data_IF_106665834048
#
_entry.id   IF_106665834048
#
_cell.length_a   1.000
_cell.length_b   1.000
_cell.length_c   1.000
_cell.angle_alpha   90.00
_cell.angle_beta   90.00
_cell.angle_gamma   90.00
#
_symmetry.space_group_name_H-M   'P 1'
#
loop_
_entity.id
_entity.type
_entity.pdbx_description
1 polymer ?
#
# COMPACT_ATOMS: atom_id res chain seq x y z
N UNK A 1 -9.56 20.27 -8.69
CA UNK A 1 -9.35 19.26 -7.96
C UNK A 1 -10.04 19.45 -6.74
N UNK A 2 -10.66 17.65 -6.69
CA UNK A 2 -11.12 17.47 -5.36
C UNK A 2 -10.97 17.75 -4.24
N UNK A 3 -11.33 17.77 -3.35
CA UNK A 3 -10.92 17.82 -1.78
C UNK A 3 -10.18 16.82 -1.12
N UNK A 4 -10.69 15.30 -1.61
CA UNK A 4 -9.82 14.33 -1.14
C UNK A 4 -8.37 14.00 -2.04
N UNK A 5 -8.25 14.57 -3.16
CA UNK A 5 -6.65 14.90 -3.70
C UNK A 5 -6.22 15.73 -3.27
N UNK A 6 -6.68 16.90 -2.80
CA UNK A 6 -5.66 18.06 -1.87
C UNK A 6 -5.25 17.23 -0.48
N UNK A 7 -5.82 16.75 -0.26
CA UNK A 7 -5.26 15.88 1.33
C UNK A 7 -4.07 15.12 0.92
N UNK A 8 -4.27 14.24 -0.43
CA UNK A 8 -2.90 13.32 -0.56
C UNK A 8 -1.85 14.30 -0.83
N UNK A 9 -2.43 15.12 -1.53
CA UNK A 9 -1.25 16.08 -1.48
C UNK A 9 -0.66 16.82 -0.49
N UNK A 10 -1.39 17.22 -0.06
CA UNK A 10 -0.69 17.68 1.72
C UNK A 10 -0.02 16.55 2.34
N UNK A 11 -0.44 15.56 2.43
CA UNK A 11 0.16 14.62 3.33
C UNK A 11 1.69 13.92 2.63
N UNK A 12 1.47 13.56 0.99
CA UNK A 12 2.61 13.47 0.66
C UNK A 12 3.63 14.37 0.34
N UNK A 13 3.24 16.26 0.53
CA UNK A 13 4.69 17.25 0.91
C UNK A 13 4.83 17.09 2.42
N UNK A 14 4.04 16.76 3.27
CA UNK A 14 4.75 16.49 4.32
C UNK A 14 5.34 15.53 5.02
N UNK A 15 5.14 14.64 4.17
CA UNK A 15 5.98 13.13 4.28
C UNK A 15 7.58 13.77 3.47
N UNK A 16 7.23 14.61 2.65
CA UNK A 16 8.78 14.73 1.24
C UNK A 16 9.21 15.73 2.56
N UNK A 17 9.00 16.61 3.11
CA UNK A 17 9.34 17.68 4.25
C UNK A 17 10.35 17.21 5.75
N UNK A 18 9.44 16.03 5.98
CA UNK A 18 9.58 15.55 7.11
C UNK A 18 10.80 14.44 7.15
N UNK A 19 11.31 13.98 6.08
CA UNK A 19 11.91 13.25 5.60
C UNK A 19 13.46 13.70 4.72
N UNK A 20 13.39 14.68 4.46
CA UNK A 20 14.04 15.98 3.97
C UNK A 20 15.24 16.72 5.51
N UNK A 21 14.15 16.35 6.26
CA UNK A 21 14.79 16.76 7.47
C UNK A 21 15.64 16.07 8.05
N UNK A 22 15.23 15.18 8.05
CA UNK A 22 16.17 13.53 8.96
C UNK A 22 16.98 13.34 7.51
N UNK A 23 16.69 12.70 7.02
CA UNK A 23 17.72 11.97 5.77
C UNK A 23 18.60 13.19 5.05
N UNK A 24 18.32 14.47 4.96
CA UNK A 24 19.09 15.74 4.06
C UNK A 24 18.89 15.21 2.72
N UNK A 25 17.81 13.82 2.58
CA UNK A 25 17.70 13.90 0.94
C UNK A 25 16.29 14.23 0.66
N UNK A 26 15.49 14.77 -0.55
CA UNK A 26 14.77 14.84 -0.91
C UNK A 26 13.82 13.83 -1.76
N UNK A 27 12.82 12.83 -1.26
CA UNK A 27 12.45 11.93 -1.64
C UNK A 27 11.47 12.37 -2.96
N UNK A 28 11.77 11.80 -4.53
CA UNK A 28 11.35 11.61 -5.83
C UNK A 28 10.77 11.15 -6.61
N UNK A 29 9.72 10.11 -5.99
CA UNK A 29 8.65 9.08 -5.90
C UNK A 29 9.53 8.11 -6.87
N UNK A 30 10.27 8.18 -6.87
CA UNK A 30 11.40 6.51 -6.92
C UNK A 30 11.24 5.57 -6.09
N UNK A 31 11.64 4.15 -6.53
CA UNK A 31 12.04 3.24 -5.50
C UNK A 31 13.26 3.56 -4.97
N UNK A 32 14.20 4.16 -5.89
CA UNK A 32 15.50 4.37 -5.00
C UNK A 32 15.56 5.32 -3.96
N UNK A 33 14.21 6.13 -3.97
CA UNK A 33 14.57 6.70 -2.31
C UNK A 33 13.40 5.85 -1.14
N UNK A 34 12.88 4.84 -1.33
CA UNK A 34 12.26 4.33 -0.44
C UNK A 34 13.10 3.79 1.31
N UNK A 35 14.56 3.47 1.06
CA UNK A 35 15.31 3.77 1.68
C UNK A 35 15.63 4.54 2.89
N UNK A 36 15.47 6.06 1.96
CA UNK A 36 15.60 7.04 3.02
C UNK A 36 14.03 7.33 4.01
N UNK A 37 12.99 6.70 3.41
CA UNK A 37 11.61 6.68 3.69
C UNK A 37 11.95 5.24 5.32
N UNK A 38 12.41 4.15 5.27
CA UNK A 38 12.67 3.63 6.09
C UNK A 38 13.41 4.22 6.83
N UNK A 39 14.69 4.83 6.79
CA UNK A 39 15.67 5.62 7.69
C UNK A 39 14.87 6.57 8.47
N UNK A 40 13.85 6.91 7.86
CA UNK A 40 12.95 7.89 8.82
C UNK A 40 12.26 7.48 9.91
N UNK A 41 11.48 6.08 9.18
CA UNK A 41 10.91 5.71 10.15
C UNK A 41 11.64 4.61 11.56
N UNK A 42 12.78 4.82 11.28
CA UNK A 42 13.21 4.53 12.52
C UNK A 42 13.72 5.34 13.50
N UNK A 43 13.91 6.41 12.86
CA UNK A 43 14.01 7.87 13.69
C UNK A 43 12.38 7.86 14.27
N UNK A 44 11.32 8.13 13.30
CA UNK A 44 9.97 8.21 13.53
C UNK A 44 9.49 7.70 15.15
N UNK A 45 9.98 6.53 15.51
CA UNK A 45 9.42 4.95 16.06
C UNK A 45 10.32 5.65 17.41
N UNK A 46 10.93 6.68 18.14
CA UNK A 46 11.49 7.70 19.15
C UNK A 46 10.39 8.16 19.03
N UNK A 47 9.16 9.05 18.35
CA UNK A 47 7.94 9.31 18.74
C UNK A 47 7.18 9.10 19.67
N UNK A 48 6.45 10.00 20.26
CA UNK A 48 5.45 9.39 21.21
C UNK A 48 4.16 8.38 19.91
N UNK A 49 3.55 7.63 20.83
CA UNK A 49 2.28 6.73 20.14
C UNK A 49 1.82 7.39 19.46
N UNK A 50 1.05 8.31 19.80
CA UNK A 50 0.00 8.90 19.62
C UNK A 50 0.28 9.97 17.95
N UNK A 51 1.74 10.47 18.02
CA UNK A 51 2.02 10.43 16.54
C UNK A 51 2.14 9.23 15.25
N UNK A 52 2.48 8.54 15.81
CA UNK A 52 2.24 7.14 15.07
C UNK A 52 0.80 7.10 13.49
N UNK A 53 -0.19 7.32 13.84
CA UNK A 53 -1.15 7.61 13.02
C UNK A 53 -0.81 8.51 11.68
N UNK A 54 -0.68 9.69 12.61
CA UNK A 54 -0.32 10.39 11.47
C UNK A 54 1.13 10.56 10.38
N UNK A 55 2.24 9.81 11.36
CA UNK A 55 2.62 9.28 10.67
C UNK A 55 2.67 8.39 9.72
N UNK A 56 2.16 7.57 10.25
CA UNK A 56 1.54 6.44 9.13
C UNK A 56 0.77 6.70 7.90
N UNK A 57 -0.12 7.58 8.11
CA UNK A 57 -0.72 8.44 6.97
C UNK A 57 0.09 9.14 6.14
N UNK A 58 0.47 10.19 6.75
CA UNK A 58 1.81 10.82 5.52
C UNK A 58 2.59 9.79 4.80
N UNK A 59 3.33 8.86 5.65
CA UNK A 59 4.22 7.75 4.97
C UNK A 59 3.38 7.29 3.96
N UNK A 60 2.47 6.37 4.85
CA UNK A 60 1.84 5.37 3.67
C UNK A 60 0.98 6.52 2.17
N UNK A 61 0.89 7.52 2.32
CA UNK A 61 -0.09 8.32 1.31
C UNK A 61 1.38 8.29 0.43
N UNK A 62 2.44 9.32 0.79
CA UNK A 62 3.70 8.98 -0.33
C UNK A 62 4.19 7.84 -0.73
N UNK A 63 4.17 7.02 0.16
CA UNK A 63 4.29 5.13 -0.63
C UNK A 63 3.26 4.88 -1.59
N UNK A 64 2.12 5.05 -1.17
CA UNK A 64 1.05 4.65 -2.08
C UNK A 64 1.15 5.70 -3.70
N UNK A 65 1.87 6.74 -3.49
CA UNK A 65 2.07 7.77 -5.14
C UNK A 65 3.20 7.09 -5.67
N UNK A 66 4.31 6.60 -5.03
CA UNK A 66 5.13 6.01 -5.90
C UNK A 66 5.23 4.63 -5.95
N UNK A 67 3.96 3.91 -5.51
CA UNK A 67 3.07 2.85 -6.31
C UNK A 67 2.61 3.30 -7.61
N UNK A 68 1.36 4.23 -7.23
CA UNK A 68 0.96 4.91 -8.46
C UNK A 68 1.92 5.30 -9.82
N UNK A 69 2.46 5.71 -9.41
CA UNK A 69 3.43 6.35 -10.45
C UNK A 69 4.10 5.44 -10.79
N UNK A 70 4.57 4.04 -10.43
CA UNK A 70 5.61 3.21 -10.98
C UNK A 70 5.46 1.77 -11.82
N UNK A 71 3.65 1.35 -10.67
CA UNK A 71 3.32 0.26 -11.01
C UNK A 71 2.56 0.19 -11.70
N UNK A 72 1.72 1.05 -12.38
CA UNK A 72 0.44 1.72 -13.12
C UNK A 72 -0.55 2.48 -12.81
N UNK A 73 -2.05 1.95 -13.82
CA UNK A 73 -3.21 2.63 -13.07
C UNK A 73 -3.40 2.21 -12.27
N UNK A 74 -3.63 3.04 -11.21
CA UNK A 74 -4.24 2.70 -9.91
C UNK A 74 -5.11 3.92 -9.18
N UNK A 75 -6.15 3.91 -8.33
CA UNK A 75 -6.95 5.02 -8.10
C UNK A 75 -6.95 5.05 -6.37
N UNK A 76 -7.01 6.31 -5.29
CA UNK A 76 -7.39 6.06 -4.20
C UNK A 76 -8.96 5.82 -3.86
N UNK A 77 -9.08 5.07 -2.84
CA UNK A 77 -10.06 5.19 -2.61
C UNK A 77 -10.42 5.51 -1.22
N UNK A 78 -10.59 6.41 -0.42
CA UNK A 78 -10.78 7.36 0.66
C UNK A 78 -12.61 7.70 1.18
N UNK A 79 -13.28 6.57 1.44
CA UNK A 79 -14.38 6.54 2.37
C UNK A 79 -14.60 7.85 3.62
N UNK A 80 -14.98 8.76 2.98
CA UNK A 80 -15.10 9.62 4.47
C UNK A 80 -15.63 9.00 5.92
N UNK A 81 -16.18 7.85 5.76
CA UNK A 81 -17.29 7.41 7.26
C UNK A 81 -16.38 6.30 7.73
N UNK A 82 -15.39 5.50 7.05
CA UNK A 82 -14.97 4.50 7.36
C UNK A 82 -12.88 4.81 7.17
N UNK A 83 -12.34 5.81 7.52
CA UNK A 83 -10.71 6.11 6.97
C UNK A 83 -9.96 5.06 7.01
N UNK A 84 -10.10 3.62 8.15
CA UNK A 84 -9.60 2.34 7.99
C UNK A 84 -9.69 1.11 6.53
N UNK A 85 -10.66 1.77 6.17
CA UNK A 85 -11.17 0.91 4.28
C UNK A 85 -10.32 1.97 3.66
N UNK A 86 -9.49 3.22 3.35
CA UNK A 86 -8.62 3.31 2.87
C UNK A 86 -8.09 2.85 1.82
N UNK A 87 -7.88 2.64 0.30
CA UNK A 87 -7.09 1.52 -0.10
C UNK A 87 -6.82 2.32 -1.39
N UNK A 88 -5.74 1.59 -2.29
CA UNK A 88 -5.15 1.67 -3.61
C UNK A 88 -5.60 0.62 -4.11
N UNK A 89 -6.52 1.10 -4.95
CA UNK A 89 -6.98 0.17 -6.15
C UNK A 89 -6.74 0.27 -7.38
N UNK A 90 -5.87 -0.88 -7.77
CA UNK A 90 -5.57 -0.86 -9.05
C UNK A 90 -6.87 -1.11 -10.44
N UNK A 91 -6.72 -0.30 -11.44
CA UNK A 91 -7.29 -0.28 -12.64
C UNK A 91 -7.11 -0.97 -13.60
N UNK A 92 -6.38 -1.52 -13.89
CA UNK A 92 -6.17 -2.50 -15.31
C UNK A 92 -5.82 -4.16 -14.67
N UNK A 93 -5.44 -4.57 -13.44
CA UNK A 93 -5.59 -5.66 -12.90
C UNK A 93 -6.34 -5.21 -11.57
N UNK A 94 -7.29 -6.29 -10.59
CA UNK A 94 -7.59 -6.32 -9.57
C UNK A 94 -6.86 -6.95 -8.22
N UNK A 95 -6.36 -6.18 -8.02
CA UNK A 95 -5.02 -5.72 -6.81
C UNK A 95 -5.68 -3.92 -6.22
N UNK A 96 -5.81 -4.60 -4.69
CA UNK A 96 -5.90 -3.59 -3.43
C UNK A 96 -5.51 -3.87 -2.64
N UNK A 97 -4.98 -2.52 -1.73
CA UNK A 97 -3.83 -2.84 -0.35
C UNK A 97 -4.04 -1.11 0.38
N UNK A 98 -3.81 -1.47 1.83
CA UNK A 98 -4.05 0.17 2.29
C UNK A 98 -2.46 0.28 2.63
N UNK A 99 -2.06 1.31 1.98
CA UNK A 99 -0.50 2.05 2.08
C UNK A 99 -0.25 2.71 3.18
N UNK A 100 -1.37 3.27 4.27
CA UNK A 100 -1.37 3.37 5.71
C UNK A 100 -1.42 2.15 6.31
N UNK A 101 -1.91 1.32 5.70
CA UNK A 101 -1.65 0.02 6.86
C UNK A 101 -0.30 -0.25 6.91
N UNK A 102 0.56 -0.82 5.57
CA UNK A 102 1.57 -0.69 5.15
C UNK A 102 2.99 0.13 5.69
N UNK A 103 2.72 1.38 5.86
CA UNK A 103 3.42 2.61 6.77
C UNK A 103 3.36 2.22 8.17
N UNK A 104 2.30 1.95 9.06
CA UNK A 104 1.67 1.68 10.36
C UNK A 104 2.85 0.12 10.56
N UNK A 105 2.22 -0.79 10.09
CA UNK A 105 3.17 -2.12 10.53
C UNK A 105 4.80 -1.87 10.24
N UNK A 106 4.92 -0.89 9.10
CA UNK A 106 6.82 -0.86 9.10
C UNK A 106 7.19 -0.11 10.01
N UNK A 107 6.33 0.92 10.91
CA UNK A 107 6.73 1.98 11.96
C UNK A 107 6.54 0.62 13.21
N UNK A 108 5.43 0.25 13.55
CA UNK A 108 5.73 -1.00 14.75
C UNK A 108 6.53 -2.37 14.64
N UNK A 109 6.88 -2.37 12.98
CA UNK A 109 7.48 -3.77 12.68
C UNK A 109 6.69 -5.31 13.45
N UNK A 110 5.30 -4.87 13.79
CA UNK A 110 4.45 -5.88 14.00
C UNK A 110 3.31 -6.04 12.87
N UNK A 111 2.54 -6.88 12.56
CA UNK A 111 1.00 -6.95 11.95
C UNK A 111 0.20 -6.27 12.93
N UNK A 112 -0.34 -6.00 12.38
CA UNK A 112 -1.83 -4.98 12.61
C UNK A 112 -3.17 -5.05 12.00
N UNK A 113 -3.99 -5.93 12.90
CA UNK A 113 -4.97 -6.16 12.71
C UNK A 113 -6.14 -4.79 12.03
N UNK A 114 -7.08 -4.97 10.87
CA UNK A 114 -8.12 -3.99 11.29
C UNK A 114 -7.25 -3.16 9.89
N UNK A 115 -6.38 -2.45 9.65
CA UNK A 115 -5.27 -1.70 9.19
C UNK A 115 -5.28 -1.90 7.57
N UNK A 116 -5.31 -3.29 7.41
CA UNK A 116 -5.74 -4.13 6.11
C UNK A 116 -4.43 -3.74 4.73
N UNK A 117 -2.87 -3.89 5.51
CA UNK A 117 -2.02 -3.90 4.93
C UNK A 117 -1.38 -5.49 4.17
N UNK A 118 -2.29 -6.12 4.14
CA UNK A 118 -2.51 -7.00 3.61
C UNK A 118 -2.51 -6.93 1.45
N UNK A 119 -2.02 -7.68 0.74
CA UNK A 119 -2.65 -7.58 -0.42
C UNK A 119 -4.21 -8.56 -0.82
N UNK A 120 -5.20 -7.44 -1.84
CA UNK A 120 -6.57 -8.21 -1.57
C UNK A 120 -6.23 -8.56 -3.33
N UNK A 121 -6.53 -9.98 -3.10
CA UNK A 121 -6.38 -10.23 -4.64
C UNK A 121 -8.03 -11.49 -4.65
N UNK A 122 -8.13 -11.07 -6.38
CA UNK A 122 -9.43 -12.81 -6.59
C UNK A 122 -8.94 -13.95 -6.36
N UNK A 123 -9.83 -14.37 -5.50
CA UNK A 123 -9.80 -15.34 -5.32
C UNK A 123 -9.00 -16.59 -5.87
N UNK A 124 -9.15 -16.51 -7.59
CA UNK A 124 -8.73 -17.57 -8.45
C UNK A 124 -7.39 -17.06 -8.50
N UNK A 125 -6.55 -15.62 -8.36
CA UNK A 125 -5.27 -15.52 -8.56
C UNK A 125 -4.32 -15.70 -7.39
N UNK A 126 -5.19 -16.00 -6.09
CA UNK A 126 -4.47 -16.24 -4.83
C UNK A 126 -3.31 -17.10 -5.25
N UNK A 127 -3.90 -18.24 -5.89
CA UNK A 127 -2.49 -19.64 -5.85
C UNK A 127 -1.82 -19.12 -6.76
N UNK A 128 -1.93 -18.34 -7.74
CA UNK A 128 -0.15 -18.30 -8.46
C UNK A 128 0.06 -17.33 -8.64
N UNK A 129 -0.05 -16.27 -7.34
CA UNK A 129 0.85 -15.31 -6.90
C UNK A 129 1.39 -15.55 -5.91
N UNK A 130 0.55 -16.75 -5.20
CA UNK A 130 1.45 -17.69 -3.78
C UNK A 130 2.60 -18.37 -4.59
N UNK A 131 2.35 -18.86 -5.32
CA UNK A 131 3.68 -19.64 -6.40
C UNK A 131 4.80 -18.81 -6.56
N UNK A 132 4.10 -17.23 -7.21
CA UNK A 132 5.50 -16.50 -7.99
C UNK A 132 6.43 -15.99 -7.14
N UNK A 133 5.88 -15.53 -5.62
CA UNK A 133 6.30 -14.74 -4.39
C UNK A 133 7.43 -16.05 -4.08
N UNK A 134 6.80 -17.63 -3.95
CA UNK A 134 7.56 -18.30 -3.01
C UNK A 134 9.05 -18.54 -4.32
N UNK A 135 8.75 -18.26 -5.32
CA UNK A 135 10.33 -18.17 -6.38
C UNK A 135 11.16 -17.55 -6.04
N UNK A 136 10.78 -16.33 -5.33
CA UNK A 136 11.71 -15.22 -5.40
C UNK A 136 12.71 -15.16 -4.24
N UNK A 137 12.38 -16.85 -2.97
CA UNK A 137 13.20 -17.46 -2.17
C UNK A 137 12.12 -16.95 -0.66
N UNK A 138 12.48 -16.79 0.53
CA UNK A 138 12.18 -16.31 1.53
C UNK A 138 12.50 -15.05 2.04
N UNK A 139 12.09 -14.16 2.27
CA UNK A 139 12.33 -12.89 2.84
C UNK A 139 12.12 -13.21 4.41
N UNK A 140 13.25 -12.56 4.73
CA UNK A 140 13.62 -12.72 6.57
C UNK A 140 12.65 -11.26 7.12
N UNK A 141 11.73 -12.31 8.06
CA UNK A 141 10.81 -11.40 8.91
C UNK A 141 10.90 -9.65 8.98
N UNK A 142 12.35 -9.59 9.16
CA UNK A 142 12.71 -8.25 9.12
C UNK A 142 12.66 -7.36 8.25
N UNK A 143 12.51 -7.61 7.24
CA UNK A 143 12.94 -7.44 5.50
C UNK A 143 11.48 -7.31 5.45
N UNK A 144 10.62 -7.72 5.21
CA UNK A 144 9.63 -7.80 5.41
C UNK A 144 8.94 -6.20 5.39
N UNK A 145 9.03 -5.35 6.64
CA UNK A 145 8.45 -4.40 6.81
C UNK A 145 9.25 -3.31 6.24
N UNK A 146 10.46 -3.65 5.16
CA UNK A 146 11.11 -2.73 4.31
C UNK A 146 10.04 -2.28 2.89
N UNK A 147 10.21 -0.62 2.70
CA UNK A 147 9.44 -0.09 1.97
C UNK A 147 10.00 -1.17 0.44
N UNK A 148 11.20 -0.60 0.50
CA UNK A 148 11.63 -1.23 -0.96
C UNK A 148 11.06 -3.02 -1.09
N UNK A 149 11.19 -3.41 -0.11
CA UNK A 149 10.97 -4.76 -0.40
C UNK A 149 9.27 -5.44 -0.31
N UNK A 150 8.40 -4.00 0.23
CA UNK A 150 6.76 -3.90 -0.22
C UNK A 150 6.90 -3.57 -1.47
N UNK A 151 7.57 -2.72 -1.89
CA UNK A 151 7.68 -2.72 -3.33
C UNK A 151 7.85 -3.75 -4.45
N UNK A 152 9.06 -4.34 -4.24
CA UNK A 152 9.36 -5.27 -5.13
C UNK A 152 8.41 -6.46 -4.95
N UNK A 153 7.85 -6.90 -3.84
CA UNK A 153 6.76 -7.66 -3.90
C UNK A 153 5.23 -7.14 -4.61
N UNK A 154 4.71 -6.22 -4.01
CA UNK A 154 3.73 -5.61 -4.85
C UNK A 154 3.75 -5.68 -6.94
N UNK A 155 5.32 -5.25 -7.07
CA UNK A 155 5.57 -5.15 -8.33
C UNK A 155 5.55 -6.38 -9.02
N UNK A 156 6.19 -7.23 -8.43
CA UNK A 156 6.11 -8.87 -8.66
C UNK A 156 4.55 -9.22 -8.70
N UNK A 157 3.68 -8.96 -7.38
CA UNK A 157 2.66 -9.30 -8.21
C UNK A 157 1.24 -8.57 -9.23
N UNK A 158 2.06 -7.53 -9.37
CA UNK A 158 1.18 -6.57 -10.38
C UNK A 158 1.60 -7.15 -11.27
N UNK A 159 3.20 -7.45 -12.13
CA UNK A 159 3.73 -8.17 -12.97
C UNK A 159 2.67 -9.83 -13.26
N UNK A 160 3.02 -10.21 -12.71
CA UNK A 160 2.06 -11.47 -12.31
C UNK A 160 0.57 -11.74 -12.77
N UNK A 161 -0.03 -10.96 -12.54
CA UNK A 161 -1.48 -10.68 -12.76
C UNK A 161 -1.35 -10.21 -13.89
N UNK A 162 -0.97 -9.23 -14.53
CA UNK A 162 -0.74 -8.45 -15.94
C UNK A 162 -0.26 -9.41 -16.71
N UNK A 163 0.67 -10.07 -16.44
CA UNK A 163 0.95 -11.73 -17.41
C UNK A 163 -0.23 -12.40 -17.91
N UNK A 164 -0.85 -12.92 -17.50
CA UNK A 164 -2.33 -13.69 -16.98
C UNK A 164 -3.60 -12.89 -17.80
N UNK A 165 -3.52 -11.80 -17.52
CA UNK A 165 -4.95 -11.14 -18.51
C UNK A 165 -4.93 -11.45 -19.55
N UNK A 166 -6.31 -12.03 -19.74
CA UNK A 166 -6.82 -12.81 -21.75
C UNK A 166 -6.12 -11.49 -22.50
N UNK A 167 -6.83 -11.22 -23.38
CA UNK A 167 -6.12 -10.14 -24.51
C UNK A 167 -7.82 -9.44 -24.80
N UNK A 168 -8.82 -9.92 -24.52
CA UNK A 168 -10.16 -9.24 -23.96
C UNK A 168 -10.17 -8.19 -22.65
N UNK A 169 -9.62 -8.65 -21.98
CA UNK A 169 -9.48 -7.71 -20.64
C UNK A 169 -8.66 -7.00 -20.39
N UNK A 170 -7.04 -6.85 -21.25
CA UNK A 170 -5.99 -5.86 -20.95
C UNK A 170 -6.27 -4.51 -20.95
N UNK A 171 -7.59 -4.39 -22.07
CA UNK A 171 -8.44 -3.10 -22.16
C UNK A 171 -9.43 -2.49 -21.04
N UNK A 172 -9.77 -2.87 -20.38
CA UNK A 172 -10.82 -3.18 -19.26
C UNK A 172 -10.07 -2.31 -18.40
N UNK A 173 -10.84 -0.86 -17.96
CA UNK A 173 -10.60 -0.59 -16.73
C UNK A 173 -11.73 -0.52 -15.03
N UNK A 174 -11.00 -1.18 -14.39
CA UNK A 174 -11.87 -1.73 -12.90
C UNK A 174 -11.96 -0.84 -12.39
N UNK A 175 -13.62 -0.14 -12.32
CA UNK A 175 -14.24 0.80 -11.07
C UNK A 175 -14.24 0.33 -9.86
N UNK A 176 -14.90 1.41 -9.40
CA UNK A 176 -15.56 0.82 -7.92
C UNK A 176 -16.43 -0.56 -7.52
N UNK A 177 -17.07 -0.56 -8.54
CA UNK A 177 -17.69 -1.49 -8.61
C UNK A 177 -17.31 -2.98 -8.67
N UNK A 178 -16.21 -3.05 -8.96
CA UNK A 178 -15.57 -4.42 -9.67
C UNK A 178 -15.09 -4.32 -7.67
N UNK A 179 -14.56 -3.55 -7.21
CA UNK A 179 -13.82 -4.01 -6.00
C UNK A 179 -14.95 -4.36 -4.61
N UNK A 180 -16.43 -3.68 -5.24
CA UNK A 180 -17.17 -3.87 -4.00
C UNK A 180 -18.03 -4.92 -4.04
N UNK A 181 -17.76 -5.86 -4.61
CA UNK A 181 -18.39 -7.39 -4.56
C UNK A 181 -17.48 -7.80 -3.34
N UNK A 182 -16.24 -7.78 -3.11
CA UNK A 182 -15.49 -8.44 -2.58
C UNK A 182 -15.80 -8.10 -1.21
N UNK A 183 -16.46 -6.44 -0.97
CA UNK A 183 -16.28 -6.11 0.25
C UNK A 183 -17.67 -6.49 1.04
N UNK A 184 -18.49 -7.22 0.41
CA UNK A 184 -19.74 -7.60 0.93
C UNK A 184 -19.52 -9.09 1.31
N UNK A 185 -18.22 -10.04 0.98
CA UNK A 185 -18.34 -11.43 1.17
C UNK A 185 -17.17 -11.43 2.45
N UNK A 186 -16.61 -10.28 3.47
CA UNK A 186 -15.78 -10.47 4.45
C UNK A 186 -17.24 -10.40 5.30
N UNK A 187 -17.77 -10.68 5.82
CA UNK A 187 -18.48 -10.55 7.20
C UNK A 187 -17.62 -9.98 8.43
N UNK A 188 -17.40 -8.92 9.37
CA UNK A 188 -16.94 -8.97 10.34
C UNK A 188 -16.85 -10.44 11.03
N UNK A 189 -15.74 -10.98 11.18
CA UNK A 189 -15.81 -12.42 12.17
C UNK A 189 -16.30 -11.48 13.45
N UNK A 190 -17.44 -12.27 13.88
CA UNK A 190 -18.14 -12.55 15.11
C UNK A 190 -17.39 -12.72 15.84
N UNK A 191 -17.05 -11.86 17.52
CA UNK A 191 -16.27 -12.44 18.21
C UNK A 191 -16.89 -13.53 18.97
N UNK A 192 -16.45 -14.89 18.87
CA UNK A 192 -16.54 -16.10 19.53
C UNK A 192 -17.15 -15.45 20.48
N UNK A 193 -18.29 -16.09 21.43
CA UNK A 193 -18.91 -16.18 22.57
C UNK A 193 -17.92 -16.85 23.47
#
# INVERSE_FOLDING_TARGET
MDEPDKNIVDLTAACILAVEEVAKVRLDFTQDTLPFLDFYLMSAREVKEEAHGLIAQMVGVYFGEVIRRNLGPARWYLPREQPENVRLEFEDIFLSFNPIGIAYEALIEEESEGFGAHLELRPADRSVVKGSLEALGATRSDDYYRFGVRFEIIDQVAHTLRSRLPEAERSRTLGPDAYAHLRIDDPPESPLS
#
